data_IF_343304267087
#
_entry.id   IF_343304267087
#
_cell.length_a   1.000
_cell.length_b   1.000
_cell.length_c   1.000
_cell.angle_alpha   90.00
_cell.angle_beta   90.00
_cell.angle_gamma   90.00
#
_symmetry.space_group_name_H-M   'P 1'
#
loop_
_entity.id
_entity.type
_entity.pdbx_description
1 polymer ?
#
# COMPACT_ATOMS: atom_id res chain seq x y z
N UNK A 1 0.11 20.52 -8.40
CA UNK A 1 1.60 20.50 -7.72
C UNK A 1 2.11 19.35 -8.86
N UNK A 2 3.39 18.82 -9.20
CA UNK A 2 3.96 17.71 -9.68
C UNK A 2 4.48 16.94 -8.58
N UNK A 3 4.02 15.27 -8.99
CA UNK A 3 4.22 14.54 -7.75
C UNK A 3 6.49 14.49 -8.04
N UNK A 4 6.72 14.62 -8.69
CA UNK A 4 7.87 15.05 -9.45
C UNK A 4 8.86 16.34 -8.30
N UNK A 5 8.19 17.48 -8.59
CA UNK A 5 8.90 18.41 -8.25
C UNK A 5 8.73 18.98 -6.59
N UNK A 6 7.75 17.72 -5.85
CA UNK A 6 7.42 18.22 -4.66
C UNK A 6 7.17 16.69 -3.83
N UNK A 7 7.35 16.75 -2.65
CA UNK A 7 7.12 15.69 -1.37
C UNK A 7 5.50 16.26 -1.67
N UNK A 8 5.24 14.26 -1.53
CA UNK A 8 3.27 14.50 -1.21
C UNK A 8 3.47 13.28 -0.18
N UNK A 9 2.26 13.47 0.33
CA UNK A 9 1.67 12.55 1.39
C UNK A 9 0.82 11.28 0.63
N UNK A 10 1.63 10.09 0.32
CA UNK A 10 0.55 9.46 0.18
C UNK A 10 0.21 8.50 1.26
N UNK A 11 -1.29 8.37 1.49
CA UNK A 11 -1.79 7.71 2.92
C UNK A 11 -2.81 6.53 2.29
N UNK A 12 -2.60 5.32 2.73
CA UNK A 12 -3.18 3.59 2.18
C UNK A 12 -3.81 3.43 3.47
N UNK A 13 -4.69 3.25 3.87
CA UNK A 13 -5.50 2.77 5.14
C UNK A 13 -6.35 2.04 4.44
N UNK A 14 -6.50 0.58 4.52
CA UNK A 14 -6.48 -1.17 4.65
C UNK A 14 -7.33 -1.34 5.89
N UNK A 15 -8.83 -1.61 5.65
CA UNK A 15 -9.38 -2.41 6.49
C UNK A 15 -10.47 -3.68 6.29
N UNK A 16 -10.92 -4.42 6.31
CA UNK A 16 -11.75 -5.57 5.72
C UNK A 16 -12.69 -5.16 5.07
N UNK A 17 -13.19 -3.99 5.20
CA UNK A 17 -14.58 -3.48 4.70
C UNK A 17 -14.02 -2.44 3.41
N UNK A 18 -13.33 -1.97 3.43
CA UNK A 18 -12.37 -0.76 2.16
C UNK A 18 -10.57 -0.76 2.03
N UNK A 19 -9.93 -0.50 0.88
CA UNK A 19 -8.71 -0.02 0.76
C UNK A 19 -9.17 1.38 0.16
N UNK A 20 -8.83 2.64 1.14
CA UNK A 20 -8.76 3.90 0.99
C UNK A 20 -7.24 4.73 0.22
N UNK A 21 -7.37 5.77 -0.50
CA UNK A 21 -6.26 5.99 -0.94
C UNK A 21 -6.44 7.85 -0.82
N UNK A 22 -5.45 8.89 0.10
CA UNK A 22 -5.20 9.90 -0.16
C UNK A 22 -3.85 10.28 -0.70
N UNK A 23 -4.42 11.59 -0.75
CA UNK A 23 -2.99 12.75 -1.30
C UNK A 23 -3.26 13.93 -0.46
N UNK A 24 -2.45 13.83 0.35
CA UNK A 24 -2.29 15.44 1.79
C UNK A 24 -3.15 15.07 1.81
N UNK A 25 -3.43 14.12 2.76
CA UNK A 25 -4.72 14.49 3.30
C UNK A 25 -6.40 14.10 2.79
N UNK A 26 -6.39 14.49 1.36
CA UNK A 26 -7.50 14.78 0.50
C UNK A 26 -7.80 12.85 0.38
N UNK A 27 -9.15 12.38 0.59
CA UNK A 27 -9.37 10.99 -0.36
C UNK A 27 -9.73 11.61 -1.94
N UNK A 28 -8.78 10.95 -2.30
CA UNK A 28 -8.45 10.58 -3.59
C UNK A 28 -9.37 9.16 -4.59
N UNK A 29 -9.31 8.06 -3.73
CA UNK A 29 -10.07 6.86 -4.20
C UNK A 29 -10.86 5.78 -2.90
N UNK A 30 -11.55 5.17 -2.68
CA UNK A 30 -12.06 4.22 -2.20
C UNK A 30 -12.72 2.93 -2.59
N UNK A 31 -12.44 1.79 -2.24
CA UNK A 31 -12.23 0.47 -2.92
C UNK A 31 -13.54 -0.29 -1.52
N UNK A 32 -14.47 -0.54 -2.06
CA UNK A 32 -15.08 -1.67 -0.86
C UNK A 32 -15.01 -2.85 -1.60
N UNK A 33 -14.70 -3.92 0.14
CA UNK A 33 -14.46 -5.36 -0.40
C UNK A 33 -15.95 -5.76 -0.75
N UNK A 34 -16.88 -5.57 -0.44
CA UNK A 34 -18.18 -6.58 -0.91
C UNK A 34 -18.28 -6.62 -2.29
N UNK A 35 -18.33 -8.31 -2.39
CA UNK A 35 -19.04 -9.03 -3.69
C UNK A 35 -17.26 -9.21 -3.84
N UNK A 36 -15.92 -8.76 -3.75
CA UNK A 36 -14.94 -8.81 -4.37
C UNK A 36 -14.15 -10.26 -3.40
N UNK A 37 -14.04 -11.52 -4.47
CA UNK A 37 -13.61 -12.61 -3.78
C UNK A 37 -12.13 -12.23 -3.11
N UNK A 38 -11.40 -11.05 -4.53
CA UNK A 38 -9.89 -11.33 -4.08
C UNK A 38 -9.67 -9.64 -3.66
N UNK A 39 -10.67 -9.20 -2.74
CA UNK A 39 -10.88 -8.60 -1.78
C UNK A 39 -8.96 -8.97 -0.60
N UNK A 40 -7.98 -7.70 -0.56
CA UNK A 40 -7.06 -7.72 0.57
C UNK A 40 -7.11 -7.57 1.75
N UNK A 41 -6.95 -9.59 2.29
CA UNK A 41 -7.71 -9.53 3.68
C UNK A 41 -6.46 -10.17 4.55
N UNK A 42 -5.40 -10.56 4.33
CA UNK A 42 -4.72 -11.15 4.70
C UNK A 42 -3.45 -10.23 5.13
N UNK A 43 -2.24 -10.26 6.02
CA UNK A 43 -1.25 -9.72 6.57
C UNK A 43 -0.38 -9.00 5.26
N UNK A 44 -0.25 -7.84 5.17
CA UNK A 44 0.20 -6.92 4.06
C UNK A 44 2.21 -6.71 4.46
N UNK A 45 3.01 -6.54 3.98
CA UNK A 45 4.43 -6.03 3.42
C UNK A 45 4.58 -4.71 2.76
N UNK A 46 5.02 -3.83 3.56
CA UNK A 46 5.57 -2.98 2.46
C UNK A 46 6.35 -3.28 2.13
N UNK A 47 6.46 -2.32 0.23
CA UNK A 47 7.61 -2.41 -0.10
C UNK A 47 7.65 -0.81 -1.15
N UNK A 48 9.09 -0.44 -1.10
CA UNK A 48 9.13 1.20 -2.07
C UNK A 48 10.27 0.63 -2.90
N UNK A 49 10.48 1.65 -4.22
CA UNK A 49 11.35 1.08 -5.01
C UNK A 49 11.25 1.72 -6.16
N UNK A 50 12.23 2.26 -7.12
CA UNK A 50 12.08 2.57 -8.17
C UNK A 50 12.67 1.87 -9.25
N UNK A 51 12.05 1.97 -10.07
CA UNK A 51 12.14 0.73 -11.62
C UNK A 51 12.16 1.40 -12.81
N UNK A 52 12.99 1.31 -14.16
CA UNK A 52 13.19 1.58 -14.90
C UNK A 52 11.90 1.00 -16.43
N UNK A 53 10.46 1.40 -16.13
CA UNK A 53 8.90 0.69 -16.84
C UNK A 53 9.67 0.84 -18.15
N UNK A 54 10.34 1.77 -19.02
CA UNK A 54 10.28 2.02 -20.13
C UNK A 54 11.23 1.02 -20.79
N UNK A 55 11.99 0.28 -20.35
CA UNK A 55 13.25 -0.13 -20.44
C UNK A 55 13.03 -0.47 -21.49
N UNK A 56 13.74 -0.43 -22.91
CA UNK A 56 14.01 -0.90 -24.08
C UNK A 56 13.69 -2.76 -24.64
N UNK A 57 14.30 -3.71 -23.32
CA UNK A 57 14.43 -4.76 -23.62
C UNK A 57 12.77 -5.30 -22.47
N UNK A 58 11.82 -4.49 -22.21
CA UNK A 58 10.98 -4.67 -21.48
C UNK A 58 9.36 -4.78 -23.07
N UNK A 59 8.49 -5.65 -22.19
CA UNK A 59 7.06 -5.65 -23.13
C UNK A 59 6.54 -4.30 -23.57
N UNK A 60 5.93 -3.91 -25.18
CA UNK A 60 5.53 -2.94 -25.63
C UNK A 60 4.41 -2.21 -24.90
N UNK A 61 3.39 -3.05 -24.33
CA UNK A 61 2.61 -2.69 -23.42
C UNK A 61 2.87 -2.18 -22.03
N UNK A 62 3.96 -2.70 -21.70
CA UNK A 62 4.20 -2.66 -20.77
C UNK A 62 5.36 -1.03 -20.45
N UNK A 63 6.33 -0.96 -21.87
CA UNK A 63 6.80 0.35 -22.12
C UNK A 63 5.63 1.61 -22.17
N UNK A 64 4.33 1.44 -23.20
CA UNK A 64 3.18 2.01 -23.52
C UNK A 64 3.01 2.50 -21.76
N UNK A 65 2.48 1.73 -21.31
CA UNK A 65 1.88 1.82 -19.12
C UNK A 65 2.82 2.88 -18.56
N UNK A 66 4.18 2.17 -18.76
CA UNK A 66 5.14 3.11 -18.33
C UNK A 66 5.14 4.99 -18.68
N UNK A 67 4.30 4.79 -19.55
CA UNK A 67 4.70 6.47 -20.24
C UNK A 67 5.62 6.60 -21.65
N UNK A 68 6.35 5.63 -21.81
CA UNK A 68 7.38 5.43 -23.16
C UNK A 68 8.63 5.10 -22.36
N UNK A 69 9.58 5.08 -23.42
CA UNK A 69 11.04 4.61 -23.10
C UNK A 69 12.25 5.49 -22.07
N UNK A 70 12.58 5.04 -21.32
CA UNK A 70 13.78 5.49 -20.10
C UNK A 70 14.23 6.52 -20.64
N UNK A 71 14.59 7.78 -20.71
CA UNK A 71 15.79 8.25 -21.11
C UNK A 71 17.12 8.36 -20.23
N UNK A 72 18.06 6.97 -20.72
CA UNK A 72 19.04 6.69 -19.65
C UNK A 72 20.31 7.85 -19.67
N UNK A 73 20.14 8.77 -21.14
CA UNK A 73 20.90 9.96 -20.51
C UNK A 73 20.52 11.39 -19.91
N UNK A 74 19.46 10.78 -19.28
CA UNK A 74 19.24 12.14 -18.35
C UNK A 74 19.42 11.83 -16.93
N UNK A 75 19.68 10.18 -16.86
CA UNK A 75 20.20 10.22 -15.91
C UNK A 75 21.48 10.74 -14.56
N UNK A 76 21.14 10.66 -13.04
CA UNK A 76 20.36 10.14 -12.84
C UNK A 76 18.74 10.27 -12.40
N UNK A 77 17.73 9.31 -11.61
CA UNK A 77 16.62 9.63 -11.57
C UNK A 77 16.92 8.98 -10.40
N UNK A 78 16.49 9.83 -9.23
CA UNK A 78 16.03 9.80 -8.22
C UNK A 78 14.85 9.82 -7.05
N UNK A 79 14.22 8.50 -6.37
CA UNK A 79 13.44 8.53 -5.24
C UNK A 79 13.57 8.94 -3.41
N UNK A 80 13.25 10.03 -3.48
CA UNK A 80 13.38 10.53 -2.53
C UNK A 80 11.91 10.52 -1.37
N UNK A 81 12.59 9.82 -0.35
CA UNK A 81 11.41 9.37 1.17
C UNK A 81 11.71 9.88 2.01
N UNK A 82 10.53 11.00 2.08
CA UNK A 82 11.02 11.79 3.38
C UNK A 82 10.13 11.23 5.59
N UNK A 83 9.72 9.98 4.98
CA UNK A 83 9.60 9.64 5.92
C UNK A 83 8.29 8.30 5.87
N UNK A 84 8.13 7.29 6.45
CA UNK A 84 7.45 6.46 6.15
C UNK A 84 6.80 6.07 7.86
N UNK A 85 5.46 6.01 8.33
CA UNK A 85 4.79 5.72 9.47
C UNK A 85 3.19 4.31 8.89
N UNK A 86 3.77 3.69 9.54
CA UNK A 86 2.80 2.53 9.64
C UNK A 86 2.29 2.52 10.97
N UNK A 87 0.93 2.31 10.94
CA UNK A 87 -0.16 2.08 12.14
C UNK A 87 -0.95 0.93 11.86
N UNK A 88 -1.14 -0.45 12.52
CA UNK A 88 -1.52 -1.63 12.71
C UNK A 88 -2.60 -1.88 13.33
N UNK A 89 -3.79 -2.43 12.79
CA UNK A 89 -5.29 -2.58 13.40
C UNK A 89 -5.19 -3.74 14.61
N UNK A 90 -3.77 -4.20 14.58
CA UNK A 90 -3.82 -5.68 15.55
C UNK A 90 -2.98 -5.96 15.88
N UNK A 91 -2.86 -6.67 17.09
CA UNK A 91 -1.68 -6.32 18.45
C UNK A 91 -0.80 -7.76 18.43
N UNK A 92 -0.91 -8.96 17.43
CA UNK A 92 -0.01 -10.11 17.38
C UNK A 92 1.10 -9.51 17.24
N UNK A 93 1.86 -10.57 17.60
CA UNK A 93 3.75 -10.49 17.32
C UNK A 93 3.93 -11.04 15.87
N UNK A 94 3.39 -11.67 15.47
CA UNK A 94 3.25 -12.91 14.74
C UNK A 94 2.04 -13.00 13.93
N UNK A 95 1.58 -13.40 12.61
CA UNK A 95 0.68 -14.09 11.85
C UNK A 95 0.33 -15.27 11.67
N UNK A 96 -0.10 -16.24 11.79
CA UNK A 96 -0.45 -17.62 11.33
C UNK A 96 -1.76 -17.58 10.06
N UNK A 97 -1.48 -18.60 9.11
CA UNK A 97 -2.27 -18.81 8.35
C UNK A 97 -2.91 -20.33 8.53
N UNK A 98 -3.95 -20.31 9.02
CA UNK A 98 -4.25 -21.49 9.76
C UNK A 98 -5.05 -22.44 8.69
N UNK A 99 -5.51 -22.49 7.10
CA UNK A 99 -5.26 -23.01 6.38
C UNK A 99 -4.95 -22.29 4.87
N UNK A 100 -5.45 -22.90 3.63
CA UNK A 100 -4.78 -22.00 1.89
C UNK A 100 -6.16 -21.36 1.79
N UNK A 101 -6.87 -21.02 2.40
CA UNK A 101 -8.40 -20.38 2.05
C UNK A 101 -8.18 -18.63 1.23
N UNK A 102 -7.26 -18.40 1.71
CA UNK A 102 -6.68 -16.71 1.30
C UNK A 102 -7.97 -15.68 2.32
N UNK A 103 -8.81 -16.33 3.10
CA UNK A 103 -9.19 -15.62 3.42
C UNK A 103 -8.89 -14.75 4.80
N UNK A 104 -9.23 -13.69 5.94
CA UNK A 104 -8.96 -12.77 6.86
C UNK A 104 -9.38 -13.98 7.90
N UNK A 105 -10.43 -14.77 7.90
CA UNK A 105 -11.00 -15.31 8.84
C UNK A 105 -9.91 -16.23 8.99
N UNK A 106 -9.21 -16.76 8.26
CA UNK A 106 -8.15 -17.76 8.75
C UNK A 106 -6.65 -17.52 9.21
N UNK A 107 -6.23 -16.14 9.20
CA UNK A 107 -5.67 -15.48 9.72
C UNK A 107 -5.54 -15.40 11.23
N UNK A 108 -4.81 -15.98 12.44
CA UNK A 108 -4.70 -16.29 13.73
C UNK A 108 -3.50 -15.13 13.71
N UNK A 109 -3.50 -13.93 15.01
CA UNK A 109 -2.77 -13.54 15.23
C UNK A 109 -1.94 -14.00 16.96
N UNK A 110 -0.67 -14.22 16.74
CA UNK A 110 0.23 -14.31 17.80
C UNK A 110 0.20 -14.10 18.96
N UNK A 111 -0.26 -14.24 20.49
CA UNK A 111 0.33 -13.33 21.25
C UNK A 111 -0.41 -11.64 21.25
N UNK A 112 -1.72 -12.15 20.47
CA UNK A 112 -2.88 -11.22 20.76
C UNK A 112 -3.85 -11.12 20.00
N UNK A 113 -4.67 -10.28 19.23
CA UNK A 113 -5.65 -10.05 18.44
C UNK A 113 -5.73 -9.43 17.02
N UNK A 114 -6.66 -9.71 15.94
CA UNK A 114 -6.52 -9.51 14.72
C UNK A 114 -8.08 -8.02 14.95
N UNK A 115 -7.38 -7.00 14.69
CA UNK A 115 -8.05 -5.75 14.73
C UNK A 115 -8.16 -5.53 16.24
N UNK A 116 -7.06 -5.95 17.38
CA UNK A 116 -7.32 -6.01 18.71
C UNK A 116 -7.09 -4.17 19.29
N UNK A 117 -6.78 -3.19 18.31
CA UNK A 117 -6.56 -1.90 18.45
C UNK A 117 -7.13 -0.46 17.74
N UNK A 118 -8.49 -1.11 17.23
CA UNK A 118 -9.11 -0.60 16.11
C UNK A 118 -9.28 0.89 16.45
N UNK A 119 -9.76 1.80 17.42
CA UNK A 119 -9.69 2.56 17.93
C UNK A 119 -8.71 3.86 18.18
N UNK A 120 -7.60 2.92 19.23
CA UNK A 120 -6.24 3.84 18.80
C UNK A 120 -5.40 4.12 17.74
N UNK A 121 -5.80 3.13 16.52
CA UNK A 121 -5.12 3.61 15.30
C UNK A 121 -5.60 4.14 14.83
N UNK A 122 -7.26 4.70 14.61
CA UNK A 122 -7.58 5.63 14.32
C UNK A 122 -7.38 7.00 14.54
N UNK A 123 -7.57 7.06 15.81
CA UNK A 123 -7.02 8.06 16.99
C UNK A 123 -5.29 8.85 15.51
N UNK A 124 -4.78 8.00 16.25
CA UNK A 124 -3.57 7.76 15.45
C UNK A 124 -3.32 8.18 13.57
N UNK A 125 -3.98 8.10 13.42
CA UNK A 125 -4.50 8.21 11.57
C UNK A 125 -4.96 9.43 11.23
N UNK A 126 -6.00 9.91 12.30
CA UNK A 126 -6.76 11.51 11.65
C UNK A 126 -5.56 12.24 12.63
N UNK A 127 -4.68 12.04 12.78
CA UNK A 127 -3.55 13.13 13.62
C UNK A 127 -2.38 12.84 12.60
N UNK A 128 -2.17 12.35 11.58
CA UNK A 128 -1.52 12.70 10.36
C UNK A 128 -1.87 13.58 9.60
#
# INVERSE_FOLDING_TARGET
SSSQDNFLTYTIECTPDFVKWSVDGQETRTMYGDGIASFAHSPMKIKIGLSTGGDPLKEPDYIEWAGGETHYSKLLYNLHIGGIKVAEYSTGTNYEYTDKSGSWESIKAIDGEVLGRIQDTQDKFDTL
#
